data_IF_538268592688
#
_entry.id   IF_538268592688
#
_cell.length_a   1.000
_cell.length_b   1.000
_cell.length_c   1.000
_cell.angle_alpha   90.00
_cell.angle_beta   90.00
_cell.angle_gamma   90.00
#
_symmetry.space_group_name_H-M   'P 1'
#
loop_
_entity.id
_entity.type
_entity.pdbx_description
1 polymer ?
#
# COMPACT_ATOMS: atom_id res chain seq x y z
N UNK A 1 -2.63 7.58 2.46
CA UNK A 1 -2.07 6.26 2.47
C UNK A 1 -3.57 6.26 4.36
N UNK A 2 -2.88 5.48 4.60
CA UNK A 2 -3.68 5.47 5.89
C UNK A 2 -3.01 5.40 7.08
N UNK A 3 -3.14 6.36 7.98
CA UNK A 3 -3.20 6.26 9.29
C UNK A 3 -3.91 5.49 10.54
N UNK A 4 -3.09 5.27 11.44
CA UNK A 4 -3.83 4.71 13.04
C UNK A 4 -4.59 5.71 13.57
N UNK A 5 -5.78 5.03 12.92
CA UNK A 5 -6.78 6.17 13.45
C UNK A 5 -7.11 5.70 15.48
N UNK A 6 -8.10 6.36 15.77
CA UNK A 6 -7.84 6.29 17.72
C UNK A 6 -8.11 5.22 18.07
N UNK A 7 -9.41 4.37 17.35
CA UNK A 7 -9.79 3.37 17.73
C UNK A 7 -9.00 2.13 17.36
N UNK A 8 -7.83 2.40 16.49
CA UNK A 8 -6.72 0.98 16.19
C UNK A 8 -6.91 0.80 15.23
N UNK A 9 -7.81 1.10 14.22
CA UNK A 9 -8.45 0.86 12.86
C UNK A 9 -7.74 1.49 12.03
N UNK A 10 -7.42 1.36 10.62
CA UNK A 10 -7.06 2.15 9.78
C UNK A 10 -7.74 3.10 9.10
N UNK A 11 -7.31 4.35 9.49
CA UNK A 11 -8.40 5.69 9.30
C UNK A 11 -7.60 6.70 8.04
N UNK A 12 -8.19 6.72 6.27
CA UNK A 12 -7.71 7.41 5.66
C UNK A 12 -6.65 8.88 6.23
N UNK A 13 -5.82 8.74 5.23
CA UNK A 13 -5.13 10.01 5.63
C UNK A 13 -5.46 11.04 4.17
N UNK A 14 -6.34 12.07 4.77
CA UNK A 14 -6.69 12.96 3.60
C UNK A 14 -5.49 13.81 2.71
N UNK A 15 -4.16 13.95 3.10
CA UNK A 15 -3.29 14.41 2.82
C UNK A 15 -2.74 13.43 1.90
N UNK A 16 -2.37 12.30 1.97
CA UNK A 16 -1.72 11.23 0.87
C UNK A 16 -2.83 10.64 0.30
N UNK A 17 -4.10 10.30 0.66
CA UNK A 17 -5.08 9.71 0.04
C UNK A 17 -5.39 10.08 -1.46
N UNK A 18 -5.30 11.65 -1.76
CA UNK A 18 -5.71 11.75 -2.89
C UNK A 18 -4.46 11.77 -4.03
N UNK A 19 -2.82 11.59 -3.59
CA UNK A 19 -1.98 10.93 -4.21
C UNK A 19 -1.94 9.55 -4.45
N UNK A 20 -2.56 8.44 -3.76
CA UNK A 20 -2.80 7.14 -4.11
C UNK A 20 -4.00 7.22 -4.97
N UNK A 21 -5.42 7.93 -5.13
CA UNK A 21 -6.11 7.67 -5.57
C UNK A 21 -5.64 8.43 -7.22
N UNK A 22 -4.78 9.41 -7.56
CA UNK A 22 -4.23 10.23 -8.36
C UNK A 22 -3.39 8.91 -9.56
N UNK A 23 -2.68 8.23 -8.78
CA UNK A 23 -1.34 6.95 -9.11
C UNK A 23 -2.40 5.66 -9.50
N UNK A 24 -3.76 5.38 -9.32
CA UNK A 24 -4.44 4.17 -9.42
C UNK A 24 -4.94 5.57 -10.87
N UNK A 25 -5.71 6.31 -10.97
CA UNK A 25 -6.11 7.10 -12.19
C UNK A 25 -4.92 7.56 -13.35
N UNK A 26 -4.02 7.85 -13.13
CA UNK A 26 -3.13 7.43 -13.95
C UNK A 26 -2.59 6.08 -14.43
N UNK A 27 -2.78 5.17 -13.86
CA UNK A 27 -2.44 3.88 -14.44
C UNK A 27 -3.88 3.46 -15.21
N UNK A 28 -5.21 3.53 -14.86
CA UNK A 28 -6.33 3.10 -15.06
C UNK A 28 -6.20 3.63 -16.54
N UNK A 29 -5.86 5.16 -16.55
CA UNK A 29 -5.84 5.68 -17.98
C UNK A 29 -4.43 5.20 -18.84
N UNK A 30 -3.52 4.30 -18.73
CA UNK A 30 -2.71 3.57 -19.58
C UNK A 30 -1.27 4.20 -19.06
N UNK A 31 -1.04 5.16 -18.36
CA UNK A 31 0.64 5.34 -17.42
C UNK A 31 0.84 4.19 -16.75
N UNK A 32 2.10 4.02 -17.36
CA UNK A 32 3.59 3.22 -16.58
C UNK A 32 4.03 3.65 -15.25
N UNK A 33 4.09 2.86 -14.35
CA UNK A 33 4.57 3.36 -13.22
C UNK A 33 5.90 3.96 -13.32
N UNK A 34 6.84 3.72 -14.25
CA UNK A 34 7.89 4.87 -14.16
C UNK A 34 7.13 6.04 -14.73
N UNK A 35 6.35 6.31 -15.86
CA UNK A 35 5.57 7.82 -16.20
C UNK A 35 4.98 8.50 -14.71
N UNK A 36 4.76 7.66 -14.38
CA UNK A 36 4.15 7.97 -12.86
C UNK A 36 4.89 8.76 -11.76
N UNK A 37 6.32 7.63 -11.57
CA UNK A 37 6.93 8.23 -10.25
C UNK A 37 7.83 9.52 -11.35
N UNK A 38 8.01 9.79 -12.52
CA UNK A 38 8.66 10.64 -13.39
C UNK A 38 7.54 12.19 -12.97
N UNK A 39 6.26 11.96 -13.53
CA UNK A 39 5.51 12.64 -12.56
C UNK A 39 5.39 13.63 -11.54
N UNK A 40 5.31 12.41 -10.72
CA UNK A 40 4.91 12.66 -9.19
C UNK A 40 6.99 13.17 -8.38
N UNK A 41 8.00 13.10 -9.21
CA UNK A 41 9.05 13.51 -8.69
C UNK A 41 9.15 14.79 -8.85
N UNK A 42 8.77 15.42 -10.75
CA UNK A 42 8.79 16.50 -11.30
C UNK A 42 7.92 17.58 -10.42
N UNK A 43 6.91 16.98 -10.17
CA UNK A 43 5.60 18.22 -8.91
C UNK A 43 6.10 18.07 -7.51
N UNK A 44 7.63 17.84 -7.25
CA UNK A 44 8.31 17.82 -5.71
C UNK A 44 7.10 16.73 -4.89
N UNK A 45 6.30 15.89 -5.00
CA UNK A 45 5.47 15.93 -3.99
C UNK A 45 6.50 14.69 -3.34
N UNK A 46 6.72 14.41 -2.21
CA UNK A 46 7.26 13.78 -0.90
C UNK A 46 6.46 12.18 -1.59
N UNK A 47 7.93 10.93 -1.66
CA UNK A 47 6.90 9.93 -1.25
C UNK A 47 6.92 9.65 0.06
N UNK A 48 5.68 8.58 0.17
CA UNK A 48 5.23 8.07 1.65
C UNK A 48 6.11 7.97 2.35
N UNK A 49 7.51 7.90 2.29
CA UNK A 49 9.18 7.41 3.32
C UNK A 49 9.64 8.80 2.84
N UNK A 50 9.38 9.93 2.87
CA UNK A 50 9.80 11.41 3.03
C UNK A 50 11.15 11.66 1.74
N UNK A 51 11.31 10.77 0.73
CA UNK A 51 11.77 11.14 -0.53
C UNK A 51 11.72 11.70 -1.46
N UNK A 52 12.43 12.99 -1.72
CA UNK A 52 12.08 13.42 -2.87
C UNK A 52 12.11 12.94 -4.13
N UNK A 53 12.58 12.09 -5.19
CA UNK A 53 12.54 10.96 -6.00
C UNK A 53 11.99 10.07 -5.74
N UNK A 54 10.66 9.69 -6.22
CA UNK A 54 9.56 8.41 -6.42
C UNK A 54 10.79 7.49 -7.54
N UNK A 55 10.89 5.96 -6.61
CA UNK A 55 10.98 5.09 -7.76
C UNK A 55 9.76 4.42 -8.07
N UNK A 56 9.92 3.99 -9.47
CA UNK A 56 9.10 3.00 -9.92
C UNK A 56 9.12 1.80 -9.02
N UNK A 57 9.42 0.93 -8.11
CA UNK A 57 9.46 -0.16 -7.25
C UNK A 57 8.11 0.59 -6.53
N UNK A 58 8.11 1.91 -5.87
CA UNK A 58 7.35 2.47 -5.16
C UNK A 58 5.63 2.22 -5.25
N UNK A 59 6.07 2.59 -7.05
CA UNK A 59 4.68 2.56 -7.38
C UNK A 59 3.74 1.91 -7.63
N UNK A 60 4.39 0.92 -7.98
CA UNK A 60 4.15 -1.06 -8.12
C UNK A 60 3.46 -1.46 -7.03
N UNK A 61 4.03 -1.02 -5.95
CA UNK A 61 4.15 -1.72 -4.53
C UNK A 61 2.62 -0.91 -4.14
N UNK A 62 2.73 0.66 -4.30
CA UNK A 62 1.21 0.95 -4.21
C UNK A 62 0.01 0.38 -4.60
N UNK A 63 0.22 -0.26 -6.33
CA UNK A 63 -0.44 -0.33 -6.99
C UNK A 63 -1.07 -2.05 -6.81
N UNK A 64 -0.19 -2.74 -6.08
CA UNK A 64 -0.11 -3.87 -5.48
C UNK A 64 -1.04 -4.70 -4.54
N UNK A 65 -1.04 -3.25 -3.51
CA UNK A 65 -1.82 -3.24 -2.12
C UNK A 65 -2.90 -3.40 -1.82
N UNK A 66 -3.39 -4.71 -1.56
CA UNK A 66 -4.92 -4.69 -1.44
C UNK A 66 -6.05 -4.00 -0.30
N UNK A 67 -5.12 -2.98 0.20
CA UNK A 67 -5.36 -2.37 1.62
C UNK A 67 -5.88 -0.94 0.87
N UNK A 68 -5.23 -0.99 -0.34
CA UNK A 68 -6.46 0.47 -1.04
C UNK A 68 -7.54 0.21 -1.30
N UNK A 69 -8.19 -1.54 -1.72
CA UNK A 69 -9.75 -1.33 -2.27
C UNK A 69 -9.79 -1.81 -0.84
N UNK A 70 -9.44 -1.69 0.46
CA UNK A 70 -10.29 -2.09 2.01
C UNK A 70 -9.74 -3.50 2.47
N UNK A 71 -9.34 -3.86 1.16
CA UNK A 71 -8.95 -5.62 1.73
C UNK A 71 -7.73 -5.42 2.34
N UNK A 72 -7.41 -6.92 3.86
CA UNK A 72 -6.31 -6.98 4.16
C UNK A 72 -5.99 -8.44 4.40
N UNK A 73 -5.05 -8.81 4.00
CA UNK A 73 -4.21 -10.23 4.22
C UNK A 73 -3.77 -10.33 5.45
N UNK A 74 -3.80 -10.97 6.31
CA UNK A 74 -3.02 -11.44 7.20
C UNK A 74 -2.06 -12.31 7.28
N UNK A 75 -1.11 -12.93 8.38
CA UNK A 75 -0.12 -13.19 8.34
C UNK A 75 0.92 -13.46 6.91
N UNK A 76 1.02 -12.36 5.99
CA UNK A 76 2.05 -12.39 5.37
C UNK A 76 3.47 -12.48 5.52
N UNK A 77 3.49 -12.94 7.54
CA UNK A 77 4.78 -13.51 7.81
C UNK A 77 4.65 -13.85 8.83
N UNK A 78 5.59 -14.72 9.25
CA UNK A 78 5.16 -15.82 10.26
C UNK A 78 7.00 -15.87 10.79
N UNK A 79 6.77 -15.76 12.54
CA UNK A 79 7.79 -16.28 13.29
C UNK A 79 8.37 -17.44 13.01
N UNK A 80 9.41 -18.10 12.71
CA UNK A 80 10.31 -19.07 12.34
C UNK A 80 10.52 -19.96 13.75
N UNK A 81 11.41 -18.86 14.20
CA UNK A 81 12.05 -19.25 15.78
C UNK A 81 11.23 -18.01 16.72
N UNK A 82 11.13 -18.68 17.85
CA UNK A 82 10.62 -17.98 18.94
C UNK A 82 11.49 -17.39 19.70
N UNK A 83 13.09 -18.23 19.37
CA UNK A 83 13.81 -17.46 20.55
C UNK A 83 14.45 -16.44 20.36
N UNK A 84 14.91 -16.75 18.86
CA UNK A 84 15.53 -15.42 18.05
C UNK A 84 14.75 -14.25 17.94
N UNK A 85 13.40 -14.77 17.24
CA UNK A 85 12.40 -14.02 16.64
C UNK A 85 12.60 -13.82 15.56
N UNK A 86 12.79 -14.84 14.76
CA UNK A 86 13.35 -14.84 13.73
C UNK A 86 12.17 -14.65 12.47
N UNK A 87 12.13 -13.56 11.62
CA UNK A 87 10.69 -13.62 11.08
C UNK A 87 10.55 -14.26 9.13
N UNK A 88 9.76 -15.06 8.85
CA UNK A 88 10.27 -15.09 7.64
C UNK A 88 8.45 -14.38 6.83
N UNK A 89 8.59 -14.31 5.57
CA UNK A 89 7.84 -13.98 4.65
C UNK A 89 7.41 -15.26 4.60
N UNK A 90 6.02 -15.27 4.66
CA UNK A 90 4.61 -16.41 4.65
C UNK A 90 4.52 -17.47 2.74
N UNK A 91 4.94 -18.09 2.69
CA UNK A 91 5.35 -18.64 1.10
C UNK A 91 4.10 -20.28 1.45
N UNK A 92 3.31 -20.11 2.12
CA UNK A 92 2.60 -21.08 2.37
C UNK A 92 2.62 -22.34 3.62
N UNK A 93 3.76 -21.87 4.33
CA UNK A 93 3.84 -22.74 5.80
C UNK A 93 2.85 -22.73 7.07
N UNK A 94 1.95 -21.26 7.06
CA UNK A 94 0.98 -21.37 8.01
C UNK A 94 -0.10 -20.75 7.16
N UNK A 95 -1.27 -21.12 7.24
CA UNK A 95 -2.87 -20.22 7.03
C UNK A 95 -2.57 -18.63 6.89
N UNK A 96 -2.69 -18.42 5.45
CA UNK A 96 -3.58 -16.79 5.14
C UNK A 96 -5.05 -16.77 5.44
N UNK A 97 -5.09 -15.37 5.93
CA UNK A 97 -6.40 -15.05 5.85
C UNK A 97 -6.69 -13.80 5.17
N UNK A 98 -7.29 -13.75 4.09
CA UNK A 98 -8.03 -12.84 3.04
C UNK A 98 -9.17 -11.99 3.68
N UNK A 99 -9.19 -11.00 4.27
CA UNK A 99 -10.49 -10.06 4.81
C UNK A 99 -10.92 -9.36 3.77
N UNK A 100 -12.01 -9.64 3.34
CA UNK A 100 -12.49 -8.41 2.21
C UNK A 100 -13.38 -7.40 2.83
N UNK A 101 -13.07 -6.14 2.36
CA UNK A 101 -14.08 -5.10 3.39
C UNK A 101 -13.11 -4.58 4.84
N UNK A 102 -11.91 -5.01 5.28
CA UNK A 102 -12.10 -4.53 6.97
C UNK A 102 -11.87 -3.23 7.23
N UNK A 103 -11.68 -2.20 6.22
CA UNK A 103 -11.98 -1.12 6.40
C UNK A 103 -12.24 0.17 5.01
N UNK A 104 -12.27 1.28 5.49
CA UNK A 104 -12.44 2.07 4.15
C UNK A 104 -11.94 2.19 3.13
N UNK A 105 -12.30 1.99 1.69
CA UNK A 105 -11.54 1.73 0.91
C UNK A 105 -11.11 3.17 0.34
N UNK A 106 -9.65 3.45 0.02
CA UNK A 106 -9.22 4.64 -1.01
C UNK A 106 -9.70 4.47 -2.56
N UNK A 107 -9.82 3.21 -2.82
CA UNK A 107 -9.74 3.50 -4.39
C UNK A 107 -11.20 2.42 -4.56
N UNK A 108 -12.45 2.67 -4.56
CA UNK A 108 -13.30 2.18 -4.85
C UNK A 108 -13.49 0.55 -5.34
N UNK A 109 -13.46 -0.50 -5.06
CA UNK A 109 -13.19 -1.91 -5.96
C UNK A 109 -14.49 -1.77 -6.73
N UNK A 110 -13.94 -2.22 -8.22
CA UNK A 110 -15.03 -2.57 -9.11
C UNK A 110 -16.13 -3.31 -9.00
#
# INVERSE_FOLDING_TARGET
>A
GYKKGEDGNLAIDETEAPIVRRIYARFLQGATPQTIAKELTAEQIPTPRGKTVWPPSTVRSILANEKYKGDALLQKSFTTDFLTKTMKVNEGEVPQYYVTGNHEPIINPA
#
